data_IF_597969148343
#
_entry.id   IF_597969148343
#
_cell.length_a   1.000
_cell.length_b   1.000
_cell.length_c   1.000
_cell.angle_alpha   90.00
_cell.angle_beta   90.00
_cell.angle_gamma   90.00
#
_symmetry.space_group_name_H-M   'P 1'
#
loop_
_entity.id
_entity.type
_entity.pdbx_description
1 polymer ?
#
# COMPACT_ATOMS: atom_id res chain seq x y z
N UNK A 1 15.50 -4.38 8.94
CA UNK A 1 15.09 -4.49 7.67
C UNK A 1 15.70 -3.94 6.76
N UNK A 2 16.12 -4.35 5.63
CA UNK A 2 16.53 -4.17 4.12
C UNK A 2 15.46 -3.62 3.21
N UNK A 3 15.86 -2.55 2.27
CA UNK A 3 14.06 -2.78 1.71
C UNK A 3 14.81 -3.37 0.37
N UNK A 4 13.88 -3.67 -0.19
CA UNK A 4 14.24 -4.51 -2.06
C UNK A 4 15.30 -3.57 -2.63
N UNK A 5 15.10 -2.30 -2.48
CA UNK A 5 16.57 -1.26 -3.57
C UNK A 5 17.71 -1.74 -2.98
N UNK A 6 17.82 -2.35 -1.09
CA UNK A 6 19.14 -2.44 -0.97
C UNK A 6 19.45 -3.91 -0.90
N UNK A 7 18.92 -5.19 -1.39
CA UNK A 7 19.14 -5.87 -1.95
C UNK A 7 19.54 -6.06 -3.21
N UNK A 8 18.63 -5.42 -4.27
CA UNK A 8 18.46 -5.66 -5.56
C UNK A 8 19.60 -4.99 -6.22
N UNK A 9 21.04 -4.12 -5.62
CA UNK A 9 21.76 -3.38 -6.59
C UNK A 9 21.67 -2.33 -7.12
N UNK A 10 22.13 -2.20 -8.33
CA UNK A 10 21.66 -1.44 -9.63
C UNK A 10 20.20 -1.86 -10.42
N UNK A 11 19.70 -2.94 -10.20
CA UNK A 11 18.24 -3.67 -11.01
C UNK A 11 17.34 -2.60 -10.84
N UNK A 12 17.24 -1.71 -9.72
CA UNK A 12 16.13 -0.64 -10.03
C UNK A 12 16.41 0.08 -11.21
N UNK A 13 17.18 0.36 -11.53
CA UNK A 13 17.85 0.95 -12.99
C UNK A 13 17.01 0.37 -14.43
N UNK A 14 16.93 -1.37 -14.45
CA UNK A 14 16.39 -1.43 -15.95
C UNK A 14 14.74 -1.55 -15.56
N UNK A 15 14.41 -0.75 -14.49
CA UNK A 15 12.56 -0.83 -14.10
C UNK A 15 12.39 0.61 -15.35
N UNK A 16 11.37 0.66 -15.91
CA UNK A 16 11.19 1.21 -17.19
C UNK A 16 10.41 2.62 -16.23
N UNK A 17 9.67 2.22 -15.10
CA UNK A 17 8.68 3.13 -14.03
C UNK A 17 9.15 2.86 -12.27
N UNK A 18 9.30 3.72 -12.04
CA UNK A 18 9.33 3.17 -10.60
C UNK A 18 8.28 3.98 -9.49
N UNK A 19 7.13 3.33 -8.92
CA UNK A 19 5.94 4.16 -8.27
C UNK A 19 6.29 3.88 -7.36
N UNK A 20 5.61 4.88 -6.33
CA UNK A 20 5.33 5.01 -4.84
C UNK A 20 3.82 5.40 -4.55
N UNK A 21 3.16 4.62 -3.95
CA UNK A 21 1.44 4.73 -3.68
C UNK A 21 1.24 4.86 -2.25
N UNK A 22 0.93 5.80 -1.99
CA UNK A 22 0.04 5.80 -0.86
C UNK A 22 -1.24 5.86 -0.59
N UNK A 23 -1.90 5.00 0.48
CA UNK A 23 -3.51 4.54 0.42
C UNK A 23 -3.60 4.57 2.01
N UNK A 24 -4.23 5.78 2.06
CA UNK A 24 -5.01 6.08 3.36
C UNK A 24 -6.13 6.78 3.74
N UNK A 25 -6.89 7.03 5.21
CA UNK A 25 -7.37 8.07 5.14
C UNK A 25 -7.01 9.47 4.95
N UNK A 26 -7.22 10.37 4.81
CA UNK A 26 -7.05 11.83 4.74
C UNK A 26 -7.00 12.18 6.36
N UNK A 27 -5.50 12.06 7.10
CA UNK A 27 -5.51 12.39 7.58
C UNK A 27 -5.04 13.99 8.27
N UNK A 28 -5.19 14.89 9.08
CA UNK A 28 -5.11 16.39 9.00
C UNK A 28 -3.30 16.16 9.32
N UNK A 29 -2.87 16.94 8.01
CA UNK A 29 -2.00 17.99 8.27
C UNK A 29 -0.50 17.97 8.64
N UNK A 30 -0.63 16.55 9.33
CA UNK A 30 0.79 16.25 10.78
C UNK A 30 1.76 15.32 9.54
N UNK A 31 2.80 16.03 8.90
CA UNK A 31 3.15 15.17 8.00
C UNK A 31 2.75 14.35 7.09
N UNK A 32 2.77 15.15 5.62
CA UNK A 32 2.51 14.06 4.58
C UNK A 32 3.19 12.81 4.29
N UNK A 33 3.04 11.57 4.29
CA UNK A 33 3.72 10.45 4.15
C UNK A 33 4.40 10.41 3.40
N UNK A 34 4.05 10.85 2.14
CA UNK A 34 5.22 11.09 1.18
C UNK A 34 6.50 11.63 1.47
N UNK A 35 6.43 12.70 2.58
CA UNK A 35 7.97 13.40 2.90
C UNK A 35 8.80 12.09 3.79
N UNK A 36 8.17 10.92 4.47
CA UNK A 36 8.35 10.16 5.03
C UNK A 36 9.03 8.90 4.33
N UNK A 37 8.43 8.94 3.10
CA UNK A 37 9.11 8.23 1.96
C UNK A 37 10.39 8.88 1.43
N UNK A 38 10.51 10.18 1.00
CA UNK A 38 11.62 10.66 0.65
C UNK A 38 12.94 11.00 1.52
N UNK A 39 12.45 11.12 3.00
CA UNK A 39 13.30 10.98 4.14
C UNK A 39 14.04 9.84 3.97
N UNK A 40 13.08 8.65 4.21
CA UNK A 40 13.80 7.49 4.37
C UNK A 40 14.01 6.29 3.86
N UNK A 41 13.08 6.54 2.55
CA UNK A 41 13.27 5.38 1.60
C UNK A 41 14.46 5.30 0.70
N UNK A 42 15.29 4.40 0.51
CA UNK A 42 16.13 4.41 -0.27
C UNK A 42 16.19 4.54 -1.66
N UNK A 43 16.05 5.33 -1.81
CA UNK A 43 15.85 5.13 -3.73
C UNK A 43 16.40 5.74 -4.47
N UNK A 44 18.09 5.53 -4.11
CA UNK A 44 19.63 5.40 -4.63
C UNK A 44 19.22 6.45 -5.66
N UNK A 45 18.85 7.54 -5.60
CA UNK A 45 19.22 8.51 -6.30
C UNK A 45 18.32 8.62 -7.56
N UNK A 46 16.93 7.63 -7.37
CA UNK A 46 16.07 7.30 -8.45
C UNK A 46 14.97 8.15 -8.41
N UNK A 47 14.21 8.70 -9.63
CA UNK A 47 12.79 9.15 -9.49
C UNK A 47 11.87 8.17 -9.56
N UNK A 48 10.67 8.63 -8.69
CA UNK A 48 9.26 7.92 -7.70
C UNK A 48 8.39 8.79 -8.81
N UNK A 49 7.70 7.95 -8.76
CA UNK A 49 6.45 8.89 -9.37
C UNK A 49 5.76 8.58 -8.23
N UNK A 50 5.16 9.54 -7.62
CA UNK A 50 4.11 9.33 -5.88
C UNK A 50 2.69 9.48 -6.57
N UNK A 51 1.91 8.96 -5.81
CA UNK A 51 0.49 8.74 -6.06
C UNK A 51 -0.09 8.65 -4.56
N UNK A 52 -1.12 9.54 -4.38
CA UNK A 52 -1.76 9.66 -2.94
C UNK A 52 -3.00 9.24 -3.08
N UNK A 53 -3.63 8.05 -2.76
CA UNK A 53 -5.03 7.78 -2.91
C UNK A 53 -5.66 7.90 -1.87
N UNK A 54 -6.93 8.59 -1.46
CA UNK A 54 -7.58 8.80 0.00
C UNK A 54 -9.09 7.52 -0.20
N UNK A 55 -8.96 6.72 0.35
CA UNK A 55 -10.02 5.63 0.79
C UNK A 55 -11.58 6.14 0.81
N UNK A 56 -11.34 7.48 1.55
CA UNK A 56 -12.95 7.91 1.89
C UNK A 56 -13.15 8.71 0.21
N UNK A 57 -12.58 8.67 -0.71
CA UNK A 57 -13.02 8.56 -2.29
C UNK A 57 -12.56 7.37 -3.10
N UNK A 58 -12.48 6.13 -2.35
CA UNK A 58 -12.90 4.99 -3.07
C UNK A 58 -14.56 4.65 -2.66
N UNK A 59 -14.49 4.91 -1.25
CA UNK A 59 -15.67 4.73 -0.23
C UNK A 59 -17.00 5.49 0.05
N UNK A 60 -16.10 7.02 -0.62
CA UNK A 60 -17.73 7.79 -1.10
C UNK A 60 -18.80 8.15 -1.97
N UNK A 61 -18.32 7.66 -3.01
CA UNK A 61 -19.02 7.00 -4.17
C UNK A 61 -20.22 6.29 -4.08
N UNK A 62 -20.30 6.08 -2.39
CA UNK A 62 -21.44 5.18 -2.08
C UNK A 62 -22.90 6.18 -2.33
N UNK A 63 -22.82 7.12 -2.42
CA UNK A 63 -24.00 7.96 -2.04
C UNK A 63 -24.54 8.67 -3.64
N UNK A 64 -24.04 8.82 -4.61
CA UNK A 64 -24.65 9.45 -5.65
C UNK A 64 -24.66 9.37 -7.55
N UNK A 65 -25.62 8.30 -7.45
CA UNK A 65 -26.24 7.85 -8.63
C UNK A 65 -25.35 8.26 -10.18
N UNK A 66 -25.36 6.71 -10.71
CA UNK A 66 -25.05 6.30 -11.75
C UNK A 66 -23.54 5.98 -12.56
N UNK A 67 -24.12 4.10 -12.79
CA UNK A 67 -22.83 3.83 -13.94
C UNK A 67 -21.54 3.80 -13.86
N UNK A 68 -20.69 4.18 -12.54
CA UNK A 68 -18.96 3.94 -12.75
C UNK A 68 -18.57 2.76 -12.18
N UNK A 69 -18.21 1.80 -12.78
CA UNK A 69 -18.08 0.66 -12.34
C UNK A 69 -16.80 0.91 -11.18
N UNK A 70 -17.30 0.52 -9.79
CA UNK A 70 -16.49 0.58 -8.51
C UNK A 70 -15.07 0.29 -8.88
N UNK A 71 -14.41 1.73 -8.70
CA UNK A 71 -12.98 1.18 -9.10
C UNK A 71 -12.50 0.78 -7.44
N UNK A 72 -12.37 -0.12 -7.18
CA UNK A 72 -11.69 -0.82 -6.09
C UNK A 72 -9.73 -0.20 -6.53
N UNK A 73 -9.37 -0.31 -5.46
CA UNK A 73 -7.71 -0.12 -5.76
C UNK A 73 -7.25 -1.03 -6.46
N UNK A 74 -7.91 -2.32 -6.90
CA UNK A 74 -7.38 -3.33 -7.41
C UNK A 74 -7.42 -3.07 -8.91
N UNK A 75 -8.47 -2.15 -9.31
CA UNK A 75 -8.88 -1.79 -10.19
C UNK A 75 -8.14 -0.80 -10.88
N UNK A 76 -8.03 0.27 -9.78
CA UNK A 76 -6.93 1.40 -10.11
C UNK A 76 -5.47 0.66 -10.69
N UNK A 77 -4.79 -0.24 -9.56
CA UNK A 77 -4.09 -0.81 -10.03
C UNK A 77 -3.78 -1.28 -10.97
N UNK A 78 -4.27 -2.27 -11.63
CA UNK A 78 -4.38 -2.72 -13.05
C UNK A 78 -4.62 -1.56 -14.58
N UNK A 79 -5.47 -0.50 -14.35
CA UNK A 79 -5.37 0.42 -14.72
C UNK A 79 -3.94 1.60 -15.20
N UNK A 80 -3.49 1.51 -13.81
CA UNK A 80 -2.40 2.55 -13.23
C UNK A 80 -0.41 1.73 -13.23
N UNK A 81 -0.68 0.81 -13.08
CA UNK A 81 1.11 0.28 -13.34
C UNK A 81 0.68 -1.37 -13.86
N UNK A 82 2.26 -1.62 -14.42
CA UNK A 82 2.13 -2.44 -15.22
C UNK A 82 3.55 -3.52 -14.36
N UNK A 83 3.39 -4.49 -14.40
CA UNK A 83 4.07 -5.79 -14.49
C UNK A 83 5.33 -5.65 -14.13
N UNK A 84 5.75 -4.38 -15.54
CA UNK A 84 7.24 -4.52 -15.86
C UNK A 84 7.64 -3.16 -15.21
N UNK A 85 7.17 -2.86 -13.70
CA UNK A 85 6.99 -1.59 -13.28
C UNK A 85 7.60 -1.98 -11.89
N UNK A 86 8.95 -0.97 -10.90
CA UNK A 86 8.65 -1.20 -9.24
C UNK A 86 7.79 -0.31 -8.92
N UNK A 87 7.05 -0.96 -7.87
CA UNK A 87 6.05 -0.65 -7.56
C UNK A 87 6.30 -0.85 -5.95
N UNK A 88 6.18 0.07 -4.87
CA UNK A 88 6.21 0.82 -3.65
C UNK A 88 4.72 0.94 -3.04
N UNK A 89 4.02 0.17 -2.38
CA UNK A 89 3.01 0.30 -1.66
C UNK A 89 3.24 0.70 0.08
N UNK A 90 2.27 1.66 0.72
CA UNK A 90 1.73 1.73 1.68
C UNK A 90 0.69 1.77 1.89
N UNK A 91 -0.37 0.90 2.87
CA UNK A 91 -1.35 0.90 2.71
C UNK A 91 -1.76 0.29 4.22
N UNK A 92 -3.46 0.31 4.50
CA UNK A 92 -4.26 -0.19 5.22
C UNK A 92 -4.74 -2.11 4.99
N UNK A 93 -4.93 -2.14 5.96
CA UNK A 93 -4.89 -4.20 6.25
C UNK A 93 -6.05 -4.10 4.97
N UNK A 94 -7.50 -3.51 5.50
CA UNK A 94 -8.03 -3.91 4.79
C UNK A 94 -8.50 -3.85 2.86
N UNK A 95 -7.61 -2.97 2.54
CA UNK A 95 -7.19 -2.60 1.27
C UNK A 95 -6.14 -3.48 0.79
N UNK A 96 -5.03 -3.98 1.80
CA UNK A 96 -4.37 -5.40 1.39
C UNK A 96 -5.52 -6.55 1.48
N UNK A 97 -6.01 -6.87 2.18
CA UNK A 97 -7.22 -7.65 1.41
C UNK A 97 -7.75 -8.05 0.23
N UNK A 98 -8.45 -6.82 -0.32
CA UNK A 98 -9.11 -6.36 -1.39
C UNK A 98 -8.41 -6.79 -2.42
N UNK A 99 -6.60 -6.55 -2.04
CA UNK A 99 -5.99 -6.79 -3.37
C UNK A 99 -5.55 -8.25 -3.91
N UNK A 100 -5.37 -8.72 -2.04
CA UNK A 100 -4.93 -10.58 -2.46
C UNK A 100 -6.47 -11.17 -3.04
N UNK A 101 -7.55 -10.65 -2.33
CA UNK A 101 -9.12 -11.11 -2.75
C UNK A 101 -9.36 -11.06 -4.64
N UNK A 102 -8.76 -10.00 -5.12
CA UNK A 102 -8.40 -9.71 -6.19
C UNK A 102 -7.61 -10.21 -7.32
N UNK A 103 -6.67 -10.81 -6.56
CA UNK A 103 -5.26 -11.08 -7.69
C UNK A 103 -4.68 -9.96 -7.91
N UNK A 104 -4.34 -8.83 -7.22
CA UNK A 104 -3.40 -7.76 -7.84
C UNK A 104 -2.27 -7.46 -6.94
N UNK A 105 -2.21 -8.25 -5.87
CA UNK A 105 -1.07 -7.85 -4.78
C UNK A 105 0.07 -8.33 -5.56
N UNK A 106 0.43 -9.03 -6.77
CA UNK A 106 1.39 -9.28 -7.38
C UNK A 106 1.92 -8.32 -8.34
N UNK A 107 1.57 -7.46 -8.54
CA UNK A 107 1.91 -6.12 -8.91
C UNK A 107 2.47 -5.17 -7.65
N UNK A 108 3.01 -5.09 -6.90
CA UNK A 108 3.40 -4.80 -5.65
C UNK A 108 4.52 -6.02 -5.12
N UNK A 109 5.87 -4.90 -5.70
CA UNK A 109 7.52 -5.21 -5.60
C UNK A 109 7.10 -5.24 -3.60
N UNK A 110 7.12 -4.33 -3.24
CA UNK A 110 7.60 -3.70 -2.18
C UNK A 110 6.18 -3.13 -0.78
N UNK A 111 5.96 -3.31 0.34
CA UNK A 111 4.59 -3.51 0.48
C UNK A 111 4.69 -3.16 2.16
N UNK A 112 4.45 -1.47 2.31
CA UNK A 112 4.70 -1.46 4.07
C UNK A 112 2.93 -1.23 4.46
N UNK A 113 2.53 -2.56 5.10
CA UNK A 113 1.40 -2.48 5.83
C UNK A 113 1.18 -1.76 6.96
N UNK A 114 0.01 -1.13 7.01
CA UNK A 114 -0.24 -0.47 8.47
C UNK A 114 -1.92 -1.07 8.79
N UNK A 115 -1.27 -2.13 10.17
CA UNK A 115 -2.22 -3.43 10.33
C UNK A 115 -2.65 -2.27 11.93
N UNK A 116 -3.20 -2.36 12.25
CA UNK A 116 -3.53 -1.53 13.62
C UNK A 116 -4.12 -2.56 14.40
N UNK A 117 -4.07 -3.54 15.39
CA UNK A 117 -4.43 -4.42 16.30
C UNK A 117 -5.13 -3.68 17.74
N UNK A 118 -6.19 -4.49 18.51
CA UNK A 118 -6.72 -3.91 19.22
C UNK A 118 -6.16 -3.04 20.37
N UNK A 119 -6.37 -2.22 20.73
CA UNK A 119 -5.69 -1.86 22.01
C UNK A 119 -7.58 -1.38 23.34
N UNK A 120 -7.23 -1.89 23.97
CA UNK A 120 -7.82 -2.49 25.21
C UNK A 120 -8.96 -1.18 25.19
N UNK A 121 -9.50 0.09 24.93
CA UNK A 121 -9.92 0.79 25.70
C UNK A 121 -10.61 2.00 24.66
N UNK A 122 -10.70 1.40 23.17
CA UNK A 122 -11.71 2.62 22.21
C UNK A 122 -13.04 1.50 21.56
N UNK A 123 -13.68 2.13 21.61
CA UNK A 123 -15.20 2.04 21.15
C UNK A 123 -15.23 2.71 20.00
N UNK A 124 -14.57 2.27 19.08
CA UNK A 124 -15.19 2.38 17.23
C UNK A 124 -14.17 1.46 16.54
N UNK A 125 -15.06 1.11 15.43
CA UNK A 125 -15.37 0.12 14.31
C UNK A 125 -14.11 -0.91 14.28
N UNK A 126 -15.11 -2.00 14.30
CA UNK A 126 -14.09 -3.02 13.57
C UNK A 126 -12.51 -3.49 13.73
N UNK A 127 -11.97 -3.38 14.73
CA UNK A 127 -10.62 -3.49 15.19
C UNK A 127 -9.90 -4.89 15.21
N UNK A 128 -9.07 -5.30 14.47
CA UNK A 128 -8.14 -6.65 13.81
C UNK A 128 -7.98 -7.11 15.10
N UNK A 129 -7.59 -8.45 15.63
CA UNK A 129 -7.09 -8.84 16.31
C UNK A 129 -4.84 -9.26 15.93
N UNK A 130 -4.27 -8.84 16.96
CA UNK A 130 -3.10 -9.09 16.82
C UNK A 130 -2.71 -10.32 15.60
N UNK A 131 -3.23 -11.56 16.27
CA UNK A 131 -3.28 -12.88 15.33
C UNK A 131 -3.18 -12.53 13.79
N UNK A 132 -4.66 -11.54 13.96
CA UNK A 132 -5.24 -11.85 12.45
C UNK A 132 -3.86 -10.89 11.53
N UNK A 133 -3.69 -9.99 11.94
CA UNK A 133 -2.50 -9.09 11.55
C UNK A 133 -1.42 -10.13 10.99
N UNK A 134 -1.08 -10.22 11.72
CA UNK A 134 0.18 -11.66 11.70
C UNK A 134 0.16 -12.50 10.27
N UNK A 135 -1.37 -13.19 10.58
CA UNK A 135 -1.68 -14.09 9.74
C UNK A 135 -1.60 -13.16 8.26
N UNK A 136 -2.35 -12.44 8.18
CA UNK A 136 -2.00 -11.43 7.10
C UNK A 136 -0.47 -10.97 6.46
N UNK A 137 0.72 -10.69 7.23
CA UNK A 137 1.72 -10.91 6.84
C UNK A 137 2.29 -11.96 6.36
N UNK A 138 2.26 -12.87 7.24
CA UNK A 138 2.19 -14.53 6.87
C UNK A 138 1.85 -14.59 5.23
N UNK A 139 0.76 -14.26 4.84
CA UNK A 139 0.02 -14.78 3.34
C UNK A 139 0.60 -14.04 2.73
N UNK A 140 1.30 -12.56 3.02
CA UNK A 140 1.75 -11.77 1.47
C UNK A 140 3.34 -12.07 1.64
N UNK A 141 3.80 -12.51 2.69
CA UNK A 141 5.28 -13.25 2.47
C UNK A 141 4.83 -14.70 1.57
N UNK A 142 4.06 -15.16 1.94
CA UNK A 142 4.54 -16.55 0.84
C UNK A 142 3.91 -16.16 -0.87
N UNK A 143 2.85 -15.24 -0.74
CA UNK A 143 3.09 -14.79 -2.37
C UNK A 143 4.09 -14.12 -2.52
N UNK A 144 5.31 -13.73 -2.32
CA UNK A 144 6.56 -13.43 -2.60
C UNK A 144 6.57 -11.87 -2.47
N UNK A 145 5.35 -11.14 -1.93
CA UNK A 145 5.70 -9.61 -1.59
C UNK A 145 6.61 -9.10 -0.57
N UNK A 146 8.11 -8.30 -0.87
CA UNK A 146 8.50 -7.72 -0.02
C UNK A 146 7.34 -6.79 1.35
N UNK A 147 6.95 -7.61 2.22
CA UNK A 147 6.29 -6.64 3.28
C UNK A 147 6.67 -6.25 4.56
N UNK A 148 6.95 -4.92 4.70
CA UNK A 148 7.06 -4.39 5.82
C UNK A 148 6.23 -3.50 7.18
N UNK A 149 5.93 -3.85 8.94
CA UNK A 149 5.45 -3.37 9.18
C UNK A 149 5.51 -2.12 9.36
N UNK A 150 4.17 -0.93 8.76
CA UNK A 150 4.20 0.53 9.23
C UNK A 150 3.35 0.74 10.87
N UNK A 151 3.97 1.42 12.11
CA UNK A 151 3.31 1.84 13.02
C UNK A 151 2.80 2.69 13.41
N UNK A 152 3.02 3.71 12.19
CA UNK A 152 2.62 5.19 12.50
C UNK A 152 3.13 6.39 13.42
#
# INVERSE_FOLDING_TARGET
MQYLPDLMGDSLESYPRRVFIDVGLAEKEGERKSDWFKKNYPTRNKNFEMYNINIDIITAEEASTKEVSQIGMSDWLRKNVKDEEFVVMKAEAEVVEELIKRDTIGLIDELFLECRPHKKQENNRSRRAYWECLALYGNLRDKGVAVHQWWG
#
